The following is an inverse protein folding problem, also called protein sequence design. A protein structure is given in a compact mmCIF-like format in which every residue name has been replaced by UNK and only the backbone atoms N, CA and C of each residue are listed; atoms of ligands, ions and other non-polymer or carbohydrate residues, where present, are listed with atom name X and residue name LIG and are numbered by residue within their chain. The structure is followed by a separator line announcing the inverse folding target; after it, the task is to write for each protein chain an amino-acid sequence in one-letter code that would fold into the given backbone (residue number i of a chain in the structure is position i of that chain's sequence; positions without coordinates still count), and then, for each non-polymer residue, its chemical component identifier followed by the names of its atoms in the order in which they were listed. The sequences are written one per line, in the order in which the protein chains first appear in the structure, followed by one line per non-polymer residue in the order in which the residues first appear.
data_IF_825729519612
#
_entry.id   IF_825729519612
#
_cell.length_a   1.000
_cell.length_b   1.000
_cell.length_c   1.000
_cell.angle_alpha   90.00
_cell.angle_beta   90.00
_cell.angle_gamma   90.00
#
_symmetry.space_group_name_H-M   'P 1'
#
loop_
_entity.id
_entity.type
_entity.pdbx_description
1 polymer ?
#
# COMPACT_ATOMS: atom_id res chain seq x y z
N UNK A 1 -0.55 -34.65 -4.72
CA UNK A 1 -0.42 -33.07 -4.21
C UNK A 1 -1.94 -32.67 -3.51
N UNK A 2 -1.58 -31.50 -1.66
CA UNK A 2 -2.97 -31.47 -0.93
C UNK A 2 -3.44 -30.47 -2.27
N UNK A 3 -4.71 -30.63 -2.17
CA UNK A 3 -5.55 -29.35 -2.93
C UNK A 3 -5.67 -28.44 -1.64
N UNK A 4 -5.21 -27.08 -2.36
CA UNK A 4 -5.39 -26.18 -1.47
C UNK A 4 -6.59 -25.20 -1.55
N UNK A 5 -7.25 -24.31 -0.07
CA UNK A 5 -8.10 -23.34 -0.06
C UNK A 5 -7.01 -22.31 0.37
N UNK A 6 -7.51 -21.51 -0.55
CA UNK A 6 -6.64 -19.98 -0.45
C UNK A 6 -7.53 -18.68 -0.05
N UNK A 7 -7.49 -18.13 1.14
CA UNK A 7 -8.28 -17.04 1.85
C UNK A 7 -7.47 -15.68 0.99
N UNK A 8 -7.96 -14.57 -0.28
CA UNK A 8 -7.56 -13.44 -0.69
C UNK A 8 -8.05 -12.50 0.18
N UNK A 9 -7.23 -11.41 0.86
CA UNK A 9 -7.95 -10.59 1.98
C UNK A 9 -8.19 -8.88 0.72
N UNK A 10 -8.82 -8.30 0.46
CA UNK A 10 -9.17 -6.98 -0.40
C UNK A 10 -10.45 -7.09 -1.72
N UNK A 11 -10.65 -6.09 -2.04
CA UNK A 11 -11.43 -5.45 -2.92
C UNK A 11 -11.38 -5.21 -4.47
N UNK A 12 -10.36 -4.53 -4.08
CA UNK A 12 -9.43 -3.79 -5.46
C UNK A 12 -9.52 -4.52 -6.54
N UNK A 13 -9.12 -3.90 -7.95
CA UNK A 13 -8.39 -4.76 -9.25
C UNK A 13 -7.39 -5.72 -8.93
N UNK A 14 -5.87 -5.16 -7.99
CA UNK A 14 -5.01 -5.83 -7.49
C UNK A 14 -5.37 -7.52 -7.00
N UNK A 15 -6.40 -7.16 -6.04
CA UNK A 15 -6.96 -8.69 -5.46
C UNK A 15 -7.89 -9.31 -6.71
N UNK A 16 -8.68 -8.81 -7.28
CA UNK A 16 -9.00 -9.22 -8.40
C UNK A 16 -8.08 -10.06 -9.63
N UNK A 17 -7.09 -9.51 -9.70
CA UNK A 17 -5.99 -10.06 -10.61
C UNK A 17 -5.44 -11.19 -10.09
N UNK A 18 -4.92 -11.32 -8.77
CA UNK A 18 -4.36 -11.96 -7.56
C UNK A 18 -5.63 -12.99 -7.76
N UNK A 19 -6.56 -13.17 -7.38
CA UNK A 19 -7.71 -14.22 -7.40
C UNK A 19 -7.51 -15.25 -8.80
N UNK A 20 -7.75 -14.42 -9.60
CA UNK A 20 -7.94 -14.85 -10.74
C UNK A 20 -6.46 -15.51 -11.12
N UNK A 21 -5.49 -15.19 -10.95
CA UNK A 21 -3.86 -16.32 -11.18
C UNK A 21 -3.72 -17.22 -10.27
N UNK A 22 -4.37 -16.83 -9.10
CA UNK A 22 -3.97 -18.25 -7.97
C UNK A 22 -5.54 -19.49 -8.15
N UNK A 23 -6.52 -18.82 -8.80
CA UNK A 23 -7.35 -20.12 -9.34
C UNK A 23 -6.90 -21.04 -10.93
N UNK A 24 -5.59 -20.59 -11.36
CA UNK A 24 -5.10 -21.19 -12.46
C UNK A 24 -4.31 -22.01 -11.81
N UNK A 25 -3.75 -22.47 -10.50
CA UNK A 25 -3.06 -22.80 -9.93
C UNK A 25 -3.98 -24.87 -10.11
N UNK A 26 -3.28 -25.62 -10.52
CA UNK A 26 -4.07 -27.01 -10.42
C UNK A 26 -4.04 -27.52 -8.81
N UNK A 27 -2.97 -27.16 -8.19
CA UNK A 27 -3.27 -26.84 -6.66
C UNK A 27 -4.44 -26.28 -5.74
N UNK A 28 -5.03 -25.19 -6.65
CA UNK A 28 -5.94 -24.83 -5.90
C UNK A 28 -6.96 -24.91 -6.20
N UNK A 29 -8.08 -25.05 -4.85
CA UNK A 29 -9.48 -25.53 -5.10
C UNK A 29 -10.51 -24.42 -5.36
N UNK A 30 -10.25 -23.67 -4.17
CA UNK A 30 -10.91 -22.20 -3.97
C UNK A 30 -10.22 -21.33 -3.74
N UNK A 31 -10.38 -20.22 -4.63
CA UNK A 31 -9.81 -18.70 -3.79
C UNK A 31 -11.44 -18.28 -3.12
N UNK A 32 -11.15 -17.62 -2.05
CA UNK A 32 -12.39 -16.82 -1.20
C UNK A 32 -11.74 -15.94 -0.86
N UNK A 33 -12.39 -14.87 -1.66
CA UNK A 33 -12.31 -13.04 -1.37
C UNK A 33 -12.76 -12.60 -1.16
N UNK A 34 -12.06 -11.84 0.39
CA UNK A 34 -12.85 -11.10 1.53
C UNK A 34 -12.08 -9.42 1.82
N UNK A 35 -13.47 -8.75 1.56
CA UNK A 35 -14.70 -8.45 0.88
C UNK A 35 -15.06 -9.62 -0.35
N UNK A 36 -13.93 -9.00 -1.40
CA UNK A 36 -14.27 -9.59 -2.83
C UNK A 36 -15.05 -7.93 -3.50
N UNK A 37 -15.15 -8.34 -4.91
CA UNK A 37 -16.11 -7.28 -5.57
C UNK A 37 -16.88 -7.50 -6.35
N UNK A 38 -17.17 -6.77 -7.12
CA UNK A 38 -18.42 -7.60 -8.45
C UNK A 38 -17.36 -8.40 -9.76
N UNK A 39 -16.43 -8.44 -9.97
CA UNK A 39 -15.23 -9.04 -10.71
C UNK A 39 -15.48 -10.11 -9.94
N UNK A 40 -14.45 -10.28 -8.83
CA UNK A 40 -14.07 -11.64 -8.35
C UNK A 40 -15.99 -12.83 -8.00
N UNK A 41 -17.24 -11.45 -7.35
CA UNK A 41 -18.19 -12.65 -7.58
C UNK A 41 -18.61 -12.81 -8.96
N UNK A 42 -18.37 -12.64 -9.97
CA UNK A 42 -18.78 -12.97 -11.72
C UNK A 42 -17.47 -13.69 -12.43
N UNK A 43 -16.22 -13.99 -11.58
CA UNK A 43 -14.96 -14.62 -12.42
C UNK A 43 -15.18 -16.64 -12.58
N UNK A 44 -16.15 -16.77 -13.32
CA UNK A 44 -16.49 -18.18 -13.80
C UNK A 44 -15.44 -19.36 -14.51
N UNK A 45 -14.08 -18.65 -14.91
CA UNK A 45 -13.64 -18.66 -16.24
C UNK A 45 -12.26 -19.40 -15.25
N UNK A 46 -12.19 -20.10 -14.40
CA UNK A 46 -10.97 -20.60 -13.56
C UNK A 46 -11.32 -22.34 -12.90
N UNK A 47 -10.08 -23.35 -13.12
CA UNK A 47 -10.06 -24.41 -12.45
C UNK A 47 -11.05 -24.56 -11.40
N UNK A 48 -10.00 -23.49 -10.47
CA UNK A 48 -10.86 -23.39 -9.21
C UNK A 48 -12.57 -22.22 -9.01
N UNK A 49 -12.71 -22.94 -8.05
CA UNK A 49 -13.91 -21.58 -7.56
C UNK A 49 -13.00 -20.61 -7.36
N UNK A 50 -14.08 -19.10 -7.50
CA UNK A 50 -13.37 -18.05 -6.04
C UNK A 50 -15.25 -17.53 -6.62
N UNK A 51 -15.03 -17.18 -4.98
CA UNK A 51 -16.21 -17.25 -3.67
C UNK A 51 -15.70 -15.52 -2.66
N UNK A 52 -16.42 -15.22 -3.01
CA UNK A 52 -16.71 -13.52 -1.90
C UNK A 52 -17.16 -14.05 -0.58
N UNK A 53 -16.75 -13.50 0.05
CA UNK A 53 -16.68 -13.36 1.59
C UNK A 53 -17.24 -12.03 2.20
N UNK A 54 -18.44 -11.68 2.47
CA UNK A 54 -18.74 -10.60 2.97
C UNK A 54 -17.92 -10.10 4.70
N UNK A 55 -16.45 -10.42 4.84
CA UNK A 55 -15.83 -10.48 6.07
C UNK A 55 -15.11 -9.35 5.85
N UNK A 56 -14.88 -8.50 7.11
CA UNK A 56 -13.72 -7.35 7.19
C UNK A 56 -12.79 -7.40 8.26
N UNK A 57 -14.00 -7.92 9.43
CA UNK A 57 -13.15 -8.00 10.89
C UNK A 57 -11.97 -9.43 10.84
N UNK A 58 -10.53 -8.62 11.62
CA UNK A 58 -9.19 -9.19 11.19
C UNK A 58 -9.38 -10.52 11.89
N UNK A 59 -10.41 -10.53 13.34
CA UNK A 59 -10.26 -11.94 14.12
C UNK A 59 -11.62 -12.86 13.15
N UNK A 60 -12.47 -11.95 12.74
CA UNK A 60 -13.24 -12.77 11.95
C UNK A 60 -13.03 -13.67 11.02
N UNK A 61 -12.24 -12.85 10.01
CA UNK A 61 -11.17 -13.84 9.06
C UNK A 61 -10.16 -15.09 9.72
N UNK A 62 -9.45 -14.57 10.34
CA UNK A 62 -8.88 -15.51 11.10
C UNK A 62 -9.39 -17.00 11.79
N UNK A 63 -11.10 -16.47 12.21
CA UNK A 63 -12.06 -17.76 12.91
C UNK A 63 -12.56 -18.34 11.42
N UNK A 64 -12.89 -17.27 10.52
CA UNK A 64 -13.02 -18.37 9.06
C UNK A 64 -11.99 -19.26 8.80
N UNK A 65 -10.29 -18.65 8.46
CA UNK A 65 -9.51 -19.52 8.09
C UNK A 65 -9.31 -20.77 8.79
N UNK A 66 -9.84 -20.36 9.97
CA UNK A 66 -9.28 -21.98 10.90
C UNK A 66 -10.52 -22.90 10.51
N UNK A 67 -11.77 -22.66 10.69
CA UNK A 67 -13.51 -23.01 10.50
C UNK A 67 -12.57 -23.79 8.45
N UNK A 68 -12.45 -23.22 8.13
CA UNK A 68 -12.46 -23.11 6.44
C UNK A 68 -11.30 -24.17 5.96
N UNK A 69 -10.87 -24.56 6.90
CA UNK A 69 -9.34 -24.97 6.71
C UNK A 69 -8.38 -24.43 5.57
N UNK A 70 -8.07 -23.05 6.12
CA UNK A 70 -7.48 -22.52 4.97
C UNK A 70 -6.08 -22.73 4.35
N UNK A 71 -5.56 -23.17 3.45
CA UNK A 71 -3.64 -23.63 3.30
C UNK A 71 -2.99 -22.41 3.39
N UNK A 72 -3.52 -20.88 2.66
CA UNK A 72 -2.67 -19.77 2.89
C UNK A 72 -3.65 -18.80 2.82
N UNK A 73 -3.45 -17.38 3.49
CA UNK A 73 -3.85 -16.30 3.06
C UNK A 73 -2.66 -15.47 2.38
N UNK A 74 -3.51 -14.67 1.74
CA UNK A 74 -2.83 -13.34 0.89
C UNK A 74 -3.38 -12.14 1.12
N UNK A 75 -2.56 -11.10 1.52
CA UNK A 75 -3.16 -9.80 1.83
C UNK A 75 -2.97 -8.94 1.09
N UNK A 76 -3.95 -8.41 -0.12
CA UNK A 76 -3.65 -7.17 -1.06
C UNK A 76 -3.44 -5.97 -0.75
N UNK A 77 -4.33 -5.12 -0.26
CA UNK A 77 -4.31 -4.21 0.70
C UNK A 77 -3.36 -3.15 1.64
N UNK A 78 -2.85 -2.90 1.74
CA UNK A 78 -2.30 -1.63 2.81
C UNK A 78 -2.41 -1.68 4.47
N UNK A 79 -4.19 -1.68 3.90
CA UNK A 79 -4.73 -1.23 5.48
C UNK A 79 -5.14 -2.47 6.73
N UNK A 80 -5.40 -3.49 5.45
CA UNK A 80 -5.29 -4.62 6.79
C UNK A 80 -3.74 -4.93 7.48
N UNK A 81 -3.35 -5.05 7.08
CA UNK A 81 -1.21 -5.06 7.27
C UNK A 81 -0.63 -3.99 8.34
N UNK A 82 -1.31 -2.92 8.00
CA UNK A 82 -1.00 -1.77 9.01
C UNK A 82 -1.94 -1.72 9.95
N UNK A 83 -3.17 -2.22 9.78
CA UNK A 83 -4.10 -3.11 11.27
C UNK A 83 -3.37 -4.14 11.82
N UNK A 84 -2.56 -4.91 11.58
CA UNK A 84 -1.71 -6.15 12.29
C UNK A 84 -2.75 -7.50 11.35
N UNK A 85 -3.31 -7.93 10.57
CA UNK A 85 -3.69 -9.13 10.57
C UNK A 85 -2.52 -10.14 10.34
N UNK A 86 -1.40 -9.96 9.73
CA UNK A 86 -0.68 -10.89 9.66
C UNK A 86 0.00 -11.38 11.25
N UNK A 87 0.00 -10.80 12.13
CA UNK A 87 0.11 -10.82 13.57
C UNK A 87 -1.36 -11.69 14.38
N UNK A 88 -2.44 -11.50 13.82
CA UNK A 88 -3.43 -12.08 14.28
C UNK A 88 -3.24 -13.47 13.76
N UNK A 89 -3.43 -13.43 12.22
CA UNK A 89 -3.09 -14.86 11.77
C UNK A 89 -2.08 -15.65 12.41
N UNK A 90 -1.09 -15.02 12.37
CA UNK A 90 0.36 -15.83 13.02
C UNK A 90 0.48 -16.34 14.86
N UNK A 91 -0.57 -15.23 15.42
CA UNK A 91 -1.09 -16.15 16.94
C UNK A 91 -1.77 -16.73 16.98
N UNK A 92 -2.80 -17.06 15.63
CA UNK A 92 -3.69 -18.04 15.50
C UNK A 92 -3.43 -19.38 14.78
N UNK A 93 -1.90 -19.34 14.91
CA UNK A 93 -1.13 -20.49 14.09
C UNK A 93 -1.57 -20.46 12.57
N UNK A 94 -1.87 -19.54 11.90
CA UNK A 94 -2.08 -20.24 10.62
C UNK A 94 -1.44 -19.00 9.61
N UNK A 95 -1.02 -19.34 8.58
CA UNK A 95 -0.24 -19.21 7.28
C UNK A 95 -1.01 -17.73 6.63
N UNK A 96 0.27 -16.71 6.73
CA UNK A 96 -0.39 -15.81 5.86
C UNK A 96 0.79 -15.21 5.37
N UNK A 97 0.59 -14.68 4.05
CA UNK A 97 1.76 -13.98 2.76
C UNK A 97 0.74 -12.37 3.16
N UNK A 98 2.33 -11.67 3.70
CA UNK A 98 2.21 -10.27 4.05
C UNK A 98 3.13 -9.84 5.37
N UNK A 99 3.50 -8.55 5.53
CA UNK A 99 4.33 -8.25 6.31
C UNK A 99 3.72 -7.86 7.70
N UNK A 100 4.51 -8.41 8.84
CA UNK A 100 4.03 -7.75 10.53
C UNK A 100 3.25 -6.59 10.43
N UNK A 101 2.71 -5.85 11.25
CA UNK A 101 2.25 -4.81 11.50
C UNK A 101 3.10 -3.90 11.82
N UNK A 102 4.69 -4.19 12.42
CA UNK A 102 5.51 -3.55 12.33
C UNK A 102 6.78 -3.22 11.25
N UNK A 103 6.48 -4.37 10.18
CA UNK A 103 7.12 -3.94 9.26
C UNK A 103 6.65 -3.71 8.00
N UNK A 104 5.12 -3.20 8.14
CA UNK A 104 3.96 -2.24 6.93
C UNK A 104 4.31 -1.15 7.32
N UNK A 105 4.59 -0.27 8.61
CA UNK A 105 5.45 0.74 8.58
C UNK A 105 6.18 1.76 7.71
N UNK A 106 6.70 0.68 6.81
CA UNK A 106 7.52 1.17 5.96
C UNK A 106 6.77 1.38 4.44
N UNK A 107 5.34 0.81 4.52
CA UNK A 107 4.41 1.44 3.95
C UNK A 107 3.20 2.74 4.43
N UNK A 108 3.04 2.36 5.56
CA UNK A 108 2.18 2.98 5.96
C UNK A 108 2.14 4.44 6.87
N UNK A 109 3.70 4.49 6.85
CA UNK A 109 4.21 5.77 7.33
C UNK A 109 5.89 6.40 6.95
N UNK A 110 5.05 7.21 6.01
CA UNK A 110 6.24 7.76 4.98
C UNK A 110 7.85 7.92 5.98
N UNK A 111 7.36 8.69 7.04
CA UNK A 111 8.77 9.21 7.94
C UNK A 111 9.22 7.98 8.74
N UNK A 112 8.35 6.94 9.16
CA UNK A 112 9.23 6.02 9.47
C UNK A 112 10.24 4.98 8.31
N UNK A 113 9.24 5.08 6.90
CA UNK A 113 10.46 4.70 6.09
C UNK A 113 11.53 5.77 5.57
N UNK A 114 11.06 6.82 5.02
CA UNK A 114 12.17 7.49 5.53
C UNK A 114 13.46 7.38 6.40
N UNK A 115 13.18 7.51 7.19
CA UNK A 115 14.16 7.34 8.63
C UNK A 115 14.62 6.14 8.46
N UNK A 116 14.03 4.82 8.08
CA UNK A 116 14.81 3.78 7.98
C UNK A 116 15.70 3.49 6.80
N UNK A 117 14.97 3.90 5.76
CA UNK A 117 16.22 4.14 4.40
C UNK A 117 17.41 5.24 4.68
N UNK A 118 17.29 6.16 5.26
CA UNK A 118 18.39 7.12 6.09
C UNK A 118 19.32 6.24 6.88
N UNK A 119 18.74 5.37 7.53
CA UNK A 119 19.90 4.80 8.90
C UNK A 119 20.07 3.34 8.02
N UNK A 120 19.69 2.96 7.14
CA UNK A 120 20.41 1.95 6.42
C UNK A 120 21.25 2.60 5.00
N UNK A 121 21.34 3.83 4.57
CA UNK A 121 22.10 4.08 3.50
C UNK A 121 21.75 4.07 2.38
N UNK A 122 20.05 3.64 2.56
CA UNK A 122 19.13 3.19 0.79
C UNK A 122 18.81 4.69 0.45
N UNK A 123 19.26 4.65 -1.06
CA UNK A 123 18.80 5.84 -1.52
C UNK A 123 17.45 6.47 -1.38
N UNK A 124 17.31 7.49 -1.34
CA UNK A 124 16.20 7.84 -1.27
C UNK A 124 16.59 9.98 -1.04
N UNK A 125 15.12 10.39 -1.95
CA UNK A 125 15.47 11.93 -1.21
C UNK A 125 15.34 12.36 -0.36
N UNK A 126 16.52 13.43 -0.01
CA UNK A 126 16.22 14.43 0.87
C UNK A 126 15.23 15.07 1.58
N UNK A 127 14.84 14.92 2.92
CA UNK A 127 13.43 15.13 3.30
C UNK A 127 13.50 15.51 4.95
N UNK A 128 12.50 16.06 5.35
CA UNK A 128 12.09 16.73 6.57
C UNK A 128 10.83 16.70 6.94
N UNK A 129 10.37 15.92 8.08
CA UNK A 129 8.97 15.58 8.51
C UNK A 129 8.81 17.01 9.80
N UNK A 130 7.45 17.43 9.49
CA UNK A 130 6.69 18.72 10.48
C UNK A 130 5.38 17.92 10.36
N UNK A 131 5.45 18.41 12.23
CA UNK A 131 3.66 18.43 12.38
C UNK A 131 2.80 19.94 12.74
N UNK A 132 3.90 20.82 12.69
CA UNK A 132 3.69 22.08 13.00
C UNK A 132 3.57 23.02 11.19
N UNK A 133 2.56 23.86 10.71
CA UNK A 133 2.52 24.20 9.59
C UNK A 133 4.20 25.69 9.36
N UNK A 134 3.84 26.34 10.64
CA UNK A 134 4.95 27.56 10.73
C UNK A 134 6.39 26.77 10.25
N UNK A 135 6.35 25.97 10.87
CA UNK A 135 7.76 25.03 10.60
C UNK A 135 8.24 24.57 9.19
N UNK A 136 6.97 24.20 8.40
CA UNK A 136 6.86 23.47 7.47
C UNK A 136 7.07 24.65 6.43
N UNK A 137 6.33 25.72 6.47
CA UNK A 137 6.06 26.59 5.33
C UNK A 137 8.14 28.04 5.53
N UNK A 138 8.60 28.01 6.76
CA UNK A 138 9.97 28.47 7.28
C UNK A 138 10.93 27.08 6.40
N UNK A 139 10.72 26.28 6.31
CA UNK A 139 11.36 25.17 5.39
C UNK A 139 10.94 25.34 4.15
N UNK A 140 10.14 25.60 3.47
CA UNK A 140 9.67 25.64 2.21
C UNK A 140 10.57 26.90 1.86
N UNK A 141 10.21 28.07 2.71
CA UNK A 141 10.62 29.43 2.15
C UNK A 141 12.49 29.07 1.96
N UNK A 142 12.88 28.07 2.75
CA UNK A 142 14.65 28.17 2.80
C UNK A 142 15.35 27.41 1.78
N UNK A 143 14.03 26.35 1.31
CA UNK A 143 14.65 25.66 0.10
C UNK A 143 14.16 25.63 -0.79
N UNK A 144 12.90 26.28 -1.65
CA UNK A 144 12.67 26.88 -2.58
C UNK A 144 11.33 25.64 -3.18
N UNK A 145 10.85 26.41 -4.68
CA UNK A 145 10.26 24.94 -5.53
C UNK A 145 11.52 24.58 -6.61
N UNK A 146 11.13 23.42 -7.25
CA UNK A 146 9.95 22.32 -7.26
C UNK A 146 10.43 21.90 -5.69
N UNK A 147 9.20 21.55 -5.21
CA UNK A 147 9.67 20.34 -3.76
C UNK A 147 8.25 19.82 -3.83
N UNK A 148 8.17 18.56 -2.82
CA UNK A 148 7.09 17.64 -2.80
C UNK A 148 6.67 17.34 -1.57
N UNK A 149 4.92 17.55 -1.36
CA UNK A 149 4.83 17.94 0.28
C UNK A 149 3.93 16.54 0.08
N UNK A 150 4.00 15.50 1.15
CA UNK A 150 3.49 14.54 1.63
C UNK A 150 2.86 14.18 2.84
N UNK A 151 1.43 13.89 2.74
CA UNK A 151 1.04 13.35 4.04
C UNK A 151 1.47 12.25 4.55
N UNK A 152 1.50 12.12 5.94
CA UNK A 152 2.78 10.56 6.40
C UNK A 152 1.81 9.47 6.80
N UNK A 153 0.43 9.59 6.60
CA UNK A 153 -0.15 8.16 6.41
C UNK A 153 -1.13 7.92 5.38
N UNK A 154 -2.00 6.79 5.12
CA UNK A 154 -2.48 6.55 4.30
C UNK A 154 -3.26 7.07 3.46
N UNK A 155 -3.31 7.61 2.27
CA UNK A 155 -4.09 8.61 1.80
C UNK A 155 -4.51 8.54 0.81
N UNK A 156 -4.81 7.62 0.21
CA UNK A 156 -5.20 6.66 -1.08
C UNK A 156 -4.52 7.73 -2.07
N UNK A 157 -3.42 8.06 -2.43
CA UNK A 157 -2.62 8.32 -2.99
C UNK A 157 -3.63 10.21 -3.79
N UNK A 158 -4.23 10.58 -2.54
CA UNK A 158 -4.61 12.17 -2.48
C UNK A 158 -3.80 12.58 -1.31
N UNK A 159 -2.76 12.00 -0.79
CA UNK A 159 -2.04 12.86 -0.27
C UNK A 159 -0.34 13.29 -0.32
N UNK A 160 -0.36 13.84 -1.94
CA UNK A 160 0.58 13.93 -2.33
C UNK A 160 0.76 14.91 -3.05
N UNK A 161 1.09 16.21 -3.10
CA UNK A 161 1.21 17.03 -3.85
C UNK A 161 2.99 17.66 -4.19
N UNK A 162 2.83 17.55 -5.68
CA UNK A 162 4.47 17.86 -6.04
C UNK A 162 4.34 19.35 -6.73
N UNK A 163 5.00 20.24 -5.72
CA UNK A 163 4.46 21.67 -5.91
C UNK A 163 5.93 22.19 -6.42
N UNK A 164 5.55 22.74 -8.41
CA UNK A 164 5.96 23.51 -9.06
C UNK A 164 6.15 24.87 -8.85
N UNK A 165 5.52 25.61 -7.71
CA UNK A 165 5.63 26.97 -6.98
C UNK A 165 5.90 26.83 -5.18
N UNK A 166 6.28 28.19 -4.83
CA UNK A 166 5.89 28.36 -3.19
C UNK A 166 4.81 28.38 -2.95
N UNK A 167 3.77 29.45 -3.80
CA UNK A 167 2.89 29.34 -3.70
C UNK A 167 2.13 27.70 -3.62
N UNK A 168 1.97 26.87 -4.56
CA UNK A 168 1.56 25.95 -4.66
C UNK A 168 1.88 24.76 -3.04
N UNK A 169 3.32 24.82 -2.80
CA UNK A 169 3.77 24.41 -1.70
C UNK A 169 3.33 24.93 -0.62
N UNK A 170 3.05 26.49 0.04
CA UNK A 170 2.10 26.52 1.11
C UNK A 170 1.20 26.33 1.06
N UNK A 171 0.34 26.12 -0.22
CA UNK A 171 -1.41 25.86 0.00
C UNK A 171 -1.44 24.09 0.06
N UNK A 172 -0.24 23.38 0.02
CA UNK A 172 -0.15 21.52 0.16
C UNK A 172 -0.38 21.66 1.77
N UNK A 173 0.84 22.63 2.68
CA UNK A 173 1.10 22.59 3.86
C UNK A 173 -0.47 23.04 4.48
N UNK A 174 -0.82 23.94 3.65
CA UNK A 174 -1.82 24.54 5.02
C UNK A 174 -3.11 23.06 4.93
N UNK A 175 -3.33 22.58 3.42
CA UNK A 175 -4.54 21.61 3.24
C UNK A 175 -4.55 20.41 4.02
N UNK A 176 -3.23 20.05 4.21
CA UNK A 176 -2.66 18.94 5.17
C UNK A 176 -3.00 18.99 6.71
N UNK A 177 -1.95 19.95 6.76
CA UNK A 177 -2.35 19.92 8.63
C UNK A 177 -2.41 21.58 9.29
N UNK A 178 -2.90 22.15 8.64
CA UNK A 178 -3.93 23.93 9.19
C UNK A 178 -5.24 23.01 8.94
N UNK A 179 -5.62 22.55 8.20
CA UNK A 179 -7.04 22.40 7.80
C UNK A 179 -7.55 20.98 8.07
N UNK A 180 -6.40 20.18 8.39
CA UNK A 180 -6.58 18.43 8.78
C UNK A 180 -7.51 17.74 7.67
N UNK A 181 -7.78 18.43 6.41
CA UNK A 181 -8.51 17.98 5.63
C UNK A 181 -8.27 16.12 5.18
N UNK A 182 -7.18 15.77 5.66
CA UNK A 182 -6.77 14.17 5.52
C UNK A 182 -6.94 13.90 6.99
N UNK A 183 -7.23 13.95 7.93
CA UNK A 183 -7.41 13.59 9.07
C UNK A 183 -6.45 13.01 9.77
N UNK A 184 -5.90 11.56 10.41
CA UNK A 184 -5.15 11.09 11.15
C UNK A 184 -4.09 11.34 9.78
N UNK A 185 -4.07 10.78 8.94
CA UNK A 185 -2.99 10.84 7.70
C UNK A 185 -2.09 12.20 7.46
N UNK A 186 -2.66 13.25 7.72
CA UNK A 186 -2.24 14.66 7.50
C UNK A 186 -1.78 15.27 8.73
N UNK A 187 -1.87 14.94 10.09
CA UNK A 187 -1.57 15.01 11.61
C UNK A 187 0.35 15.35 10.66
N UNK A 188 1.09 14.87 10.45
CA UNK A 188 2.54 14.98 10.08
C UNK A 188 2.47 15.24 8.28
N UNK A 189 3.49 16.01 7.31
CA UNK A 189 3.56 16.06 6.45
C UNK A 189 5.26 15.65 6.29
N UNK A 190 5.96 15.05 5.20
CA UNK A 190 7.11 15.26 4.59
C UNK A 190 7.62 15.40 3.55
N UNK A 191 8.26 16.59 3.93
CA UNK A 191 8.86 17.44 2.78
C UNK A 191 10.19 17.14 2.05
N UNK A 192 10.13 16.78 0.72
CA UNK A 192 10.75 15.76 0.05
C UNK A 192 11.46 16.68 -1.18
N UNK A 193 12.65 16.61 -1.06
CA UNK A 193 13.18 17.38 -2.55
C UNK A 193 12.58 16.50 -3.87
N UNK A 194 12.51 17.42 -5.27
CA UNK A 194 11.73 17.16 -6.07
C UNK A 194 13.15 16.34 -7.05
N UNK A 195 12.59 15.32 -7.12
CA UNK A 195 13.13 14.05 -8.30
C UNK A 195 13.04 14.11 -9.73
N UNK A 196 14.22 14.43 -10.65
CA UNK A 196 14.01 14.11 -11.37
C UNK A 196 14.00 12.28 -12.55
N UNK A 197 13.24 12.45 -13.35
CA UNK A 197 14.09 11.17 -14.17
C UNK A 197 12.85 10.34 -14.48
N UNK A 198 12.68 9.46 -14.92
CA UNK A 198 11.71 7.84 -15.22
C UNK A 198 11.61 7.34 -14.25
N UNK A 199 10.26 6.77 -14.05
CA UNK A 199 10.14 6.17 -12.69
C UNK A 199 9.95 4.51 -13.44
N UNK A 200 10.11 4.01 -12.54
CA UNK A 200 10.09 2.44 -12.79
C UNK A 200 9.81 1.82 -11.65
N UNK A 201 9.06 0.58 -11.72
CA UNK A 201 8.41 0.00 -10.37
C UNK A 201 9.22 -1.36 -11.00
N UNK A 202 10.32 -1.50 -9.35
CA UNK A 202 10.51 -3.03 -8.90
C UNK A 202 9.99 -3.56 -8.17
N UNK A 203 9.48 -5.08 -8.57
CA UNK A 203 8.62 -5.45 -7.43
C UNK A 203 9.33 -6.78 -6.81
N UNK A 204 9.11 -7.45 -5.72
CA UNK A 204 10.01 -8.54 -5.51
C UNK A 204 8.80 -8.90 -4.35
N UNK A 205 9.24 -10.57 -4.32
CA UNK A 205 8.57 -11.55 -3.60
C UNK A 205 9.61 -11.84 -2.32
N UNK A 206 9.77 -11.63 -0.81
CA UNK A 206 10.46 -12.04 0.08
C UNK A 206 9.85 -12.88 1.30
N UNK A 207 10.42 -13.77 1.11
CA UNK A 207 10.51 -14.78 2.42
C UNK A 207 11.16 -14.43 3.84
N UNK A 208 12.19 -13.45 3.76
CA UNK A 208 12.92 -13.14 4.85
C UNK A 208 14.47 -13.91 4.49
N UNK A 209 14.51 -14.58 3.81
CA UNK A 209 15.66 -15.25 3.10
C UNK A 209 15.94 -15.05 1.55
N UNK A 210 14.90 -15.75 0.69
CA UNK A 210 15.01 -15.43 -0.46
C UNK A 210 14.51 -13.96 -1.21
N UNK A 211 14.56 -13.79 -2.28
CA UNK A 211 14.15 -12.84 -3.07
C UNK A 211 13.94 -13.10 -4.30
N UNK A 212 12.78 -12.88 -5.05
CA UNK A 212 12.25 -13.35 -6.66
C UNK A 212 11.83 -12.32 -7.12
N UNK A 213 12.58 -11.51 -7.93
CA UNK A 213 12.14 -10.48 -9.12
C UNK A 213 10.96 -10.82 -9.63
N UNK A 214 10.26 -10.03 -9.80
CA UNK A 214 9.00 -10.01 -10.64
C UNK A 214 9.29 -8.64 -12.03
N UNK A 215 8.71 -8.97 -13.20
CA UNK A 215 8.83 -8.24 -14.38
C UNK A 215 8.70 -6.51 -13.62
N UNK A 216 9.57 -5.88 -14.25
CA UNK A 216 9.44 -4.38 -14.02
C UNK A 216 8.25 -3.84 -14.61
N UNK A 217 7.83 -2.53 -14.31
CA UNK A 217 6.82 -2.03 -14.63
C UNK A 217 6.78 -0.46 -14.60
N UNK A 218 6.31 0.50 -15.18
CA UNK A 218 6.53 1.69 -15.30
C UNK A 218 4.73 2.48 -14.83
N UNK A 219 4.65 3.17 -13.80
CA UNK A 219 3.34 3.56 -13.73
C UNK A 219 3.25 5.24 -14.02
N UNK A 220 2.00 5.27 -15.05
CA UNK A 220 1.81 6.55 -15.38
C UNK A 220 0.32 7.21 -15.06
N UNK A 221 0.58 7.80 -13.65
CA UNK A 221 -0.02 9.06 -12.66
C UNK A 221 -1.00 9.98 -13.55
N UNK A 222 -0.22 10.92 -14.86
CA UNK A 222 -1.33 12.01 -15.04
C UNK A 222 -1.98 11.49 -16.38
N UNK A 223 -3.02 12.26 -16.70
CA UNK A 223 -4.15 11.87 -17.27
C UNK A 223 -4.07 11.80 -18.98
N UNK A 224 -2.73 13.03 -19.13
CA UNK A 224 -2.52 13.56 -20.49
C UNK A 224 -1.32 12.94 -21.05
N UNK A 225 -1.21 13.14 -22.21
CA UNK A 225 0.20 12.86 -23.03
C UNK A 225 1.30 13.31 -22.34
N UNK A 226 2.66 13.13 -22.62
CA UNK A 226 3.92 13.68 -21.98
C UNK A 226 3.73 13.85 -20.80
N UNK A 227 3.33 12.59 -20.14
CA UNK A 227 3.01 13.00 -18.66
C UNK A 227 2.74 14.46 -17.94
N UNK A 228 1.71 14.94 -18.66
CA UNK A 228 0.52 16.26 -18.43
C UNK A 228 -0.66 15.71 -17.76
N UNK A 229 -1.16 16.94 -17.06
CA UNK A 229 -2.48 17.00 -16.47
C UNK A 229 -2.81 16.54 -14.99
N UNK A 230 -3.92 16.38 -14.49
CA UNK A 230 -3.94 15.82 -13.01
C UNK A 230 -3.85 14.47 -13.56
N UNK A 231 -3.86 13.63 -11.88
CA UNK A 231 -3.49 13.02 -11.50
C UNK A 231 -4.47 11.73 -11.37
#
# INVERSE_FOLDING_TARGET
FAIMKILLVGSGGREHALAWKLAQSPQVQTVYVAPGNGGTATAKQSAAGIENLPITGLQELADFAKRESIHLTVVGPEAPLAAGIVDVFRNNGLRIFGPTQLAAQLESSKDFSKAFMKRHGIPTADYQTFSNALEAHAYIDAKGAPIVIKADGLAAGKGVVVAMSLEEAHAAVDMMLADNKLGNAGARVVIEEFLTGEEASFIVLVDGKNVLALATSQDHKRLLDADQGPN
#
